data_IF_231434351913
#
_entry.id   IF_231434351913
#
_cell.length_a   1.000
_cell.length_b   1.000
_cell.length_c   1.000
_cell.angle_alpha   90.00
_cell.angle_beta   90.00
_cell.angle_gamma   90.00
#
_symmetry.space_group_name_H-M   'P 1'
#
loop_
_entity.id
_entity.type
_entity.pdbx_description
1 polymer ?
#
# COMPACT_ATOMS: atom_id res chain seq x y z
N UNK A 1 22.32 8.88 53.33
CA UNK A 1 22.00 7.86 52.67
C UNK A 1 20.36 8.03 51.80
N UNK A 2 19.49 8.24 52.52
CA UNK A 2 18.13 7.71 51.34
C UNK A 2 18.56 9.12 50.28
N UNK A 3 18.88 9.86 50.44
CA UNK A 3 18.46 11.15 49.06
C UNK A 3 19.27 10.47 48.24
N UNK A 4 20.45 9.89 48.04
CA UNK A 4 20.95 9.51 46.86
C UNK A 4 20.37 7.94 46.43
N UNK A 5 19.72 7.39 47.06
CA UNK A 5 19.40 6.48 46.84
C UNK A 5 17.69 6.88 45.27
N UNK A 6 17.32 8.43 46.03
CA UNK A 6 16.23 8.85 45.87
C UNK A 6 16.28 9.25 44.14
N UNK A 7 17.61 9.22 44.50
CA UNK A 7 18.21 10.41 42.95
C UNK A 7 19.04 9.09 41.80
N UNK A 8 19.17 8.13 42.41
CA UNK A 8 19.45 7.20 41.76
C UNK A 8 18.11 6.42 40.98
N UNK A 9 16.82 6.31 41.72
CA UNK A 9 15.90 5.60 41.28
C UNK A 9 15.19 6.94 40.69
N UNK A 10 15.17 8.09 40.91
CA UNK A 10 14.63 9.12 39.21
C UNK A 10 15.26 8.68 38.38
N UNK A 11 16.99 8.57 38.31
CA UNK A 11 17.44 8.85 37.01
C UNK A 11 17.25 7.17 36.33
N UNK A 12 17.11 5.89 37.14
CA UNK A 12 16.44 4.50 36.50
C UNK A 12 15.06 5.10 36.03
N UNK A 13 14.46 5.55 36.63
CA UNK A 13 12.76 5.93 36.30
C UNK A 13 13.18 6.22 34.87
N UNK A 14 13.64 7.86 34.81
CA UNK A 14 13.73 8.49 33.35
C UNK A 14 14.49 7.53 32.02
N UNK A 15 15.43 6.75 32.46
CA UNK A 15 15.94 6.05 31.65
C UNK A 15 15.07 5.29 31.16
N UNK A 16 14.34 4.77 31.86
CA UNK A 16 13.15 3.33 31.34
C UNK A 16 11.86 4.36 30.71
N UNK A 17 11.95 5.46 31.27
CA UNK A 17 10.59 5.87 30.22
C UNK A 17 11.02 6.51 28.70
N UNK A 18 12.41 7.07 28.72
CA UNK A 18 12.95 7.09 27.73
C UNK A 18 13.23 5.89 26.21
N UNK A 19 13.32 4.72 26.97
CA UNK A 19 13.72 3.63 26.25
C UNK A 19 11.99 3.00 25.69
N UNK A 20 10.96 3.32 26.19
CA UNK A 20 9.73 3.14 25.88
C UNK A 20 8.87 3.83 24.70
N UNK A 21 9.79 5.08 24.65
CA UNK A 21 9.27 6.07 23.52
C UNK A 21 9.48 5.80 22.12
N UNK A 22 10.85 5.04 22.26
CA UNK A 22 11.02 4.47 20.64
C UNK A 22 10.31 3.44 20.17
N UNK A 23 9.47 2.53 20.48
CA UNK A 23 8.67 1.57 19.91
C UNK A 23 7.77 1.53 19.49
N UNK A 24 7.17 2.87 18.91
CA UNK A 24 5.97 2.91 18.29
C UNK A 24 6.12 3.82 16.71
N UNK A 25 7.25 3.96 16.11
CA UNK A 25 7.13 4.81 14.70
C UNK A 25 8.00 4.14 13.78
N UNK A 26 8.57 2.89 13.72
CA UNK A 26 8.92 2.45 12.26
C UNK A 26 8.76 1.02 11.44
N UNK A 27 7.40 0.95 11.44
CA UNK A 27 5.98 0.09 10.92
C UNK A 27 6.19 0.79 9.94
N UNK A 28 7.18 1.48 8.93
CA UNK A 28 6.83 2.05 7.55
C UNK A 28 5.66 1.49 6.55
N UNK A 29 4.45 1.57 6.62
CA UNK A 29 3.67 1.28 6.00
C UNK A 29 3.30 2.24 4.72
N UNK A 30 3.72 1.49 3.58
CA UNK A 30 4.15 2.51 2.10
C UNK A 30 2.53 2.88 1.90
N UNK A 31 2.52 4.21 1.70
CA UNK A 31 1.60 5.21 0.89
C UNK A 31 1.61 5.34 -0.57
N UNK A 32 0.76 5.36 -1.31
CA UNK A 32 0.80 5.11 -2.60
C UNK A 32 -0.45 6.13 -3.27
N UNK A 33 0.26 7.54 -3.58
CA UNK A 33 -0.81 8.72 -4.35
C UNK A 33 -1.32 7.91 -5.84
N UNK A 34 -2.32 7.92 -6.41
CA UNK A 34 -2.52 7.56 -7.59
C UNK A 34 -3.64 8.52 -8.43
N UNK A 35 -3.62 8.32 -9.56
CA UNK A 35 -4.61 8.56 -10.20
C UNK A 35 -5.23 8.32 -10.98
N UNK A 36 -6.53 7.28 -11.06
CA UNK A 36 -7.29 6.74 -11.20
C UNK A 36 -7.15 6.48 -12.78
N UNK A 37 -6.92 7.70 -13.45
CA UNK A 37 -7.23 7.80 -14.76
C UNK A 37 -5.48 7.90 -15.32
N UNK A 38 -4.46 7.15 -14.45
CA UNK A 38 -3.27 6.73 -15.29
C UNK A 38 -3.39 5.99 -16.20
N UNK A 39 -2.80 5.53 -17.30
CA UNK A 39 -2.73 4.53 -17.78
C UNK A 39 -1.95 3.21 -17.37
N UNK A 40 -1.57 3.05 -16.03
CA UNK A 40 -0.97 2.21 -15.18
C UNK A 40 -1.94 1.83 -14.13
N UNK A 41 -2.94 2.52 -14.23
CA UNK A 41 -4.31 2.00 -13.26
C UNK A 41 -5.16 1.03 -14.54
N UNK A 42 -5.33 -0.45 -14.35
CA UNK A 42 -5.53 -1.42 -15.51
C UNK A 42 -6.64 -1.04 -15.10
N UNK A 43 -7.66 -1.44 -13.49
CA UNK A 43 -8.82 -1.06 -13.84
C UNK A 43 -9.14 -0.86 -12.06
N UNK A 44 -10.05 -0.44 -11.76
CA UNK A 44 -10.63 -0.49 -10.44
C UNK A 44 -12.27 -0.16 -9.88
N UNK A 45 -12.60 -0.72 -9.08
CA UNK A 45 -13.59 -0.98 -8.15
C UNK A 45 -13.77 -0.81 -6.75
N UNK A 46 -14.97 0.22 -6.74
CA UNK A 46 -15.33 0.27 -5.57
C UNK A 46 -16.81 0.21 -5.05
N UNK A 47 -17.17 -0.56 -3.94
CA UNK A 47 -18.63 -0.67 -3.76
C UNK A 47 -19.03 0.83 -3.54
N UNK A 48 -20.87 0.49 -3.69
CA UNK A 48 -21.19 2.00 -3.06
C UNK A 48 -21.66 2.36 -1.62
N UNK A 49 -21.06 0.78 -0.92
CA UNK A 49 -21.52 1.50 0.52
C UNK A 49 -19.71 1.99 0.71
N UNK A 50 -19.40 2.61 0.36
CA UNK A 50 -17.34 2.81 0.72
C UNK A 50 -16.59 1.70 0.95
N UNK A 51 -17.06 0.64 1.17
CA UNK A 51 -15.96 -0.18 2.51
C UNK A 51 -15.51 -1.36 1.91
N UNK A 52 -15.38 -1.23 0.42
CA UNK A 52 -14.80 -2.50 -0.20
C UNK A 52 -14.16 -1.64 -1.41
N UNK A 53 -12.51 -2.00 -1.82
CA UNK A 53 -12.10 -1.32 -2.91
C UNK A 53 -11.00 -2.62 -3.87
N UNK A 54 -10.73 -2.43 -5.08
CA UNK A 54 -9.85 -3.38 -5.69
C UNK A 54 -9.49 -2.21 -6.50
N UNK A 55 -8.12 -2.45 -6.50
CA UNK A 55 -7.20 -1.31 -7.07
C UNK A 55 -6.33 -2.28 -8.36
N UNK A 56 -6.11 -2.23 -9.46
CA UNK A 56 -5.50 -3.38 -9.94
C UNK A 56 -4.74 -2.23 -10.93
N UNK A 57 -3.18 -2.48 -10.92
CA UNK A 57 -2.16 -1.79 -11.90
C UNK A 57 -1.73 -2.73 -12.91
N UNK A 58 -1.07 -2.06 -13.85
CA UNK A 58 -0.53 -3.05 -15.03
C UNK A 58 1.00 -2.86 -14.03
N UNK A 59 1.59 -4.26 -14.41
CA UNK A 59 3.03 -4.45 -14.31
C UNK A 59 4.08 -3.53 -15.09
N UNK A 60 5.37 -3.50 -14.42
CA UNK A 60 6.35 -2.43 -15.10
C UNK A 60 6.61 -3.67 -16.57
N UNK A 61 6.64 -1.98 -17.81
CA UNK A 61 6.93 -2.91 -18.76
C UNK A 61 5.15 -3.68 -19.63
N UNK A 62 3.81 -3.62 -19.15
CA UNK A 62 2.44 -4.34 -19.78
C UNK A 62 1.92 -3.16 -19.72
N UNK A 63 1.87 -1.71 -19.81
CA UNK A 63 0.87 -0.89 -19.55
C UNK A 63 -0.12 -0.98 -20.78
N UNK A 64 0.88 -0.86 -22.00
CA UNK A 64 0.39 -0.87 -23.08
C UNK A 64 -0.32 -2.19 -23.88
N UNK A 65 -1.52 -2.46 -24.43
CA UNK A 65 -1.60 -3.51 -25.02
C UNK A 65 -0.85 -3.78 -26.03
N UNK A 66 0.35 -3.24 -26.73
CA UNK A 66 0.97 -3.97 -27.14
C UNK A 66 1.87 -4.82 -26.55
N UNK A 67 2.34 -4.08 -25.76
CA UNK A 67 3.50 -4.54 -24.36
C UNK A 67 2.96 -6.00 -23.88
N UNK A 68 1.91 -6.38 -23.76
CA UNK A 68 0.63 -7.20 -23.47
C UNK A 68 0.44 -8.23 -24.94
N UNK A 69 -0.04 -7.76 -25.83
CA UNK A 69 0.41 -8.83 -26.61
C UNK A 69 1.78 -9.63 -27.42
N UNK A 70 3.04 -8.79 -26.92
CA UNK A 70 4.17 -8.73 -27.21
C UNK A 70 4.34 -10.13 -25.86
N UNK A 71 3.89 -10.12 -24.59
CA UNK A 71 4.19 -10.62 -23.65
C UNK A 71 3.60 -11.97 -23.79
N UNK A 72 2.36 -12.03 -24.30
CA UNK A 72 1.90 -13.48 -24.73
C UNK A 72 2.47 -14.20 -25.96
N UNK A 73 2.76 -13.46 -26.70
CA UNK A 73 3.48 -14.06 -28.11
C UNK A 73 4.59 -14.87 -27.57
N UNK A 74 5.27 -14.31 -26.83
CA UNK A 74 6.93 -14.56 -26.03
C UNK A 74 6.77 -15.77 -25.17
N UNK A 75 4.94 -16.02 -24.72
CA UNK A 75 4.72 -16.59 -23.69
C UNK A 75 4.53 -18.07 -23.90
N UNK A 76 3.54 -18.35 -25.09
CA UNK A 76 3.13 -19.15 -26.37
C UNK A 76 4.53 -19.71 -27.00
N UNK A 77 5.70 -19.35 -27.15
CA UNK A 77 6.86 -20.00 -27.65
C UNK A 77 8.00 -20.55 -27.04
N UNK A 78 7.33 -20.55 -25.38
CA UNK A 78 8.70 -21.49 -24.53
C UNK A 78 8.79 -21.08 -23.56
N UNK A 79 9.04 -19.70 -23.69
CA UNK A 79 9.49 -18.90 -22.61
C UNK A 79 9.18 -18.46 -21.31
N UNK A 80 7.79 -18.97 -20.79
CA UNK A 80 7.31 -19.02 -19.72
C UNK A 80 6.64 -19.80 -18.97
N UNK A 81 7.13 -20.03 -17.49
CA UNK A 81 6.23 -20.70 -16.39
C UNK A 81 5.25 -21.48 -16.39
N UNK A 82 5.24 -23.07 -16.09
CA UNK A 82 5.08 -24.05 -15.91
C UNK A 82 3.38 -24.23 -15.80
N UNK A 83 2.62 -22.93 -16.07
CA UNK A 83 0.84 -22.79 -16.02
C UNK A 83 0.42 -21.69 -17.25
N UNK A 84 1.44 -21.36 -17.81
CA UNK A 84 1.22 -21.08 -19.24
C UNK A 84 0.42 -19.57 -20.06
N UNK A 85 -0.13 -18.65 -18.91
CA UNK A 85 -0.66 -17.13 -18.82
C UNK A 85 0.60 -16.39 -18.27
N UNK A 86 0.92 -15.53 -18.65
CA UNK A 86 1.54 -14.35 -17.77
C UNK A 86 0.56 -13.51 -17.33
N UNK A 87 0.48 -13.39 -15.95
CA UNK A 87 0.03 -12.44 -15.11
C UNK A 87 0.26 -10.84 -15.59
N UNK A 88 0.09 -9.67 -15.62
CA UNK A 88 0.08 -8.41 -16.21
C UNK A 88 -0.21 -7.22 -15.20
N UNK A 89 -0.87 -7.64 -13.78
CA UNK A 89 -1.73 -7.08 -13.35
C UNK A 89 -1.12 -7.49 -11.73
N UNK A 90 -1.23 -6.43 -10.89
CA UNK A 90 -0.98 -6.57 -9.44
C UNK A 90 -1.96 -5.98 -9.27
N UNK A 91 -2.82 -6.26 -8.06
CA UNK A 91 -3.95 -6.36 -7.47
C UNK A 91 -4.11 -5.97 -5.72
N UNK A 92 -4.37 -4.53 -5.41
CA UNK A 92 -4.79 -4.48 -4.33
C UNK A 92 -5.91 -4.62 -3.69
N UNK A 93 -6.66 -4.88 -2.64
CA UNK A 93 -7.58 -5.06 -2.29
C UNK A 93 -7.62 -4.47 -0.70
N UNK A 94 -9.25 -3.48 -0.79
CA UNK A 94 -9.34 -2.42 0.89
C UNK A 94 -10.41 -3.90 1.22
N UNK A 95 -10.34 -4.53 2.52
CA UNK A 95 -11.51 -5.31 3.04
C UNK A 95 -10.84 -6.61 2.76
N UNK A 96 -10.39 -7.55 3.63
CA UNK A 96 -10.03 -8.90 3.69
C UNK A 96 -11.20 -10.02 3.30
N UNK A 97 -11.25 -10.82 3.07
CA UNK A 97 -12.66 -11.89 2.74
C UNK A 97 -12.45 -12.10 4.84
N UNK A 98 -11.81 -11.95 5.27
CA UNK A 98 -11.67 -12.33 6.91
C UNK A 98 -12.38 -11.50 7.77
N UNK A 99 -12.42 -10.17 7.20
CA UNK A 99 -12.82 -8.73 7.82
C UNK A 99 -14.34 -8.95 7.52
N UNK A 100 -15.20 -9.19 9.80
CA UNK A 100 -16.38 -9.09 9.34
C UNK A 100 -17.03 -7.43 9.03
N UNK A 101 -16.33 -6.87 9.50
CA UNK A 101 -16.63 -5.27 9.36
C UNK A 101 -15.83 -4.44 8.27
N UNK A 102 -16.87 -3.86 7.36
CA UNK A 102 -16.62 -3.27 5.86
C UNK A 102 -15.61 -2.30 6.37
N UNK A 103 -14.69 -1.95 6.26
CA UNK A 103 -13.16 -0.53 6.64
C UNK A 103 -14.01 0.64 5.76
N UNK A 104 -14.34 1.90 6.23
CA UNK A 104 -14.56 2.74 4.98
C UNK A 104 -13.00 3.48 5.22
N UNK A 105 -12.86 4.12 4.01
CA UNK A 105 -11.53 4.77 3.50
C UNK A 105 -11.34 5.85 4.67
N UNK A 106 -10.45 6.45 4.97
CA UNK A 106 -10.28 7.88 5.52
C UNK A 106 -10.16 8.98 4.71
N UNK A 107 -11.27 9.96 4.99
CA UNK A 107 -11.03 10.81 3.81
C UNK A 107 -10.14 12.16 4.48
N UNK A 108 -9.36 12.77 3.43
CA UNK A 108 -8.28 13.78 3.98
C UNK A 108 -9.09 14.88 3.30
N UNK A 109 -8.83 16.39 4.02
CA UNK A 109 -8.57 17.59 2.80
C UNK A 109 -7.42 17.81 2.39
N UNK A 110 -6.28 17.75 2.89
CA UNK A 110 -5.08 18.05 2.29
C UNK A 110 -4.04 16.28 2.75
N UNK A 111 -3.16 16.86 1.88
CA UNK A 111 -2.23 15.84 1.46
C UNK A 111 -0.46 16.37 2.50
N UNK A 112 -0.84 17.60 3.05
CA UNK A 112 0.40 18.19 3.87
C UNK A 112 0.14 17.64 4.87
N UNK A 113 2.00 16.87 5.17
CA UNK A 113 2.24 16.38 6.28
C UNK A 113 1.80 14.71 5.95
N UNK A 114 1.96 14.52 4.87
CA UNK A 114 1.84 12.83 4.51
C UNK A 114 2.67 12.26 3.77
N UNK A 115 3.70 11.68 4.10
CA UNK A 115 4.59 10.59 3.18
C UNK A 115 4.00 9.82 2.35
N UNK A 116 3.96 10.04 1.02
CA UNK A 116 3.54 9.10 -0.06
C UNK A 116 4.38 9.13 -0.85
N UNK A 117 4.49 8.03 -1.95
CA UNK A 117 5.27 7.87 -3.08
C UNK A 117 4.12 7.72 -3.92
N UNK A 118 4.50 8.08 -5.05
CA UNK A 118 3.61 8.28 -6.48
C UNK A 118 3.13 6.37 -7.07
N UNK A 119 1.96 6.17 -7.50
CA UNK A 119 1.87 4.83 -8.18
C UNK A 119 4.10 4.62 -8.92
N UNK A 120 4.31 5.66 -10.04
CA UNK A 120 5.28 5.30 -11.14
C UNK A 120 6.75 5.09 -9.56
N UNK A 121 6.68 5.51 -8.60
CA UNK A 121 8.14 4.87 -7.73
C UNK A 121 7.60 3.53 -7.13
N UNK A 122 6.14 3.53 -7.08
CA UNK A 122 5.74 2.09 -6.43
C UNK A 122 5.90 0.56 -7.11
N UNK A 123 5.89 1.17 -8.32
CA UNK A 123 5.96 0.44 -9.76
C UNK A 123 7.63 0.22 -10.02
N UNK A 124 8.52 1.12 -9.81
CA UNK A 124 9.51 0.66 -10.14
C UNK A 124 10.47 -0.36 -8.82
N UNK A 125 10.31 0.19 -7.48
CA UNK A 125 10.60 -1.02 -6.12
C UNK A 125 9.56 -2.37 -6.37
N UNK A 126 9.25 -2.48 -7.91
CA UNK A 126 8.83 -4.02 -7.69
C UNK A 126 7.29 -3.56 -6.81
N UNK A 127 6.70 -3.04 -6.91
CA UNK A 127 5.73 -3.07 -5.65
C UNK A 127 6.16 -3.36 -3.98
N UNK A 128 7.35 -3.74 -3.79
CA UNK A 128 8.18 -3.97 -2.45
C UNK A 128 7.37 -2.88 -1.21
N UNK A 129 6.40 -3.25 -0.57
CA UNK A 129 6.34 -2.83 1.08
C UNK A 129 6.58 -3.96 1.62
N UNK A 130 7.04 -3.41 3.31
CA UNK A 130 7.38 -4.06 4.16
C UNK A 130 6.03 -4.50 5.36
N UNK A 131 4.54 -3.64 5.36
CA UNK A 131 3.80 -3.63 6.33
C UNK A 131 2.39 -3.30 4.64
N UNK A 132 1.79 -2.66 5.75
CA UNK A 132 0.57 -2.37 4.86
C UNK A 132 0.47 -1.16 3.45
N UNK A 133 0.35 -1.56 2.49
CA UNK A 133 -0.28 -0.63 1.65
C UNK A 133 -1.42 0.24 1.74
N UNK A 134 -0.57 1.62 1.81
CA UNK A 134 -2.43 2.55 1.52
C UNK A 134 -2.25 2.99 0.32
N UNK A 135 -3.71 3.25 -0.07
CA UNK A 135 -3.96 3.57 -1.60
C UNK A 135 -4.79 4.60 -1.47
N UNK A 136 -3.96 5.91 -1.89
CA UNK A 136 -4.53 7.98 -1.91
C UNK A 136 -5.00 8.09 -3.13
N UNK A 137 -6.24 8.39 -3.31
CA UNK A 137 -6.78 9.29 -4.49
C UNK A 137 -7.85 9.97 -4.56
N UNK A 138 -7.77 11.49 -5.35
CA UNK A 138 -8.00 12.86 -5.18
C UNK A 138 -9.76 12.54 -5.46
N UNK A 139 -10.35 13.01 -5.09
CA UNK A 139 -11.95 12.75 -5.52
C UNK A 139 -12.60 14.26 -6.66
N UNK A 140 -13.21 14.36 -7.14
CA UNK A 140 -13.87 15.31 -7.76
C UNK A 140 -14.14 16.97 -7.08
N UNK A 141 -14.70 16.59 -5.78
CA UNK A 141 -14.89 17.66 -4.63
C UNK A 141 -13.01 18.27 -4.05
N UNK A 142 -12.01 17.86 -4.70
CA UNK A 142 -10.72 18.23 -4.17
C UNK A 142 -10.03 17.81 -3.07
N UNK A 143 -10.96 16.57 -1.98
CA UNK A 143 -10.76 15.64 -1.05
C UNK A 143 -9.69 14.48 -1.83
N UNK A 144 -9.83 13.93 -0.51
CA UNK A 144 -8.87 12.73 -0.75
C UNK A 144 -9.94 11.38 -0.32
N UNK A 145 -9.27 9.98 -0.67
CA UNK A 145 -9.75 8.93 0.40
C UNK A 145 -8.47 8.07 0.14
N UNK A 146 -8.48 7.83 1.48
CA UNK A 146 -7.36 6.62 1.99
C UNK A 146 -7.77 5.85 1.87
N UNK A 147 -7.38 4.77 1.30
CA UNK A 147 -7.61 3.37 1.73
C UNK A 147 -6.72 2.44 2.28
N UNK A 148 -7.19 1.66 3.55
CA UNK A 148 -6.17 0.43 3.63
C UNK A 148 -6.21 -0.79 2.81
N UNK A 149 -4.86 -1.16 2.15
CA UNK A 149 -5.34 -1.99 1.39
C UNK A 149 -4.00 -3.55 1.53
N UNK A 150 -4.47 -4.54 0.96
CA UNK A 150 -3.71 -5.90 1.24
C UNK A 150 -3.30 -6.28 -0.14
N UNK A 151 -2.31 -7.02 -0.10
CA UNK A 151 -1.77 -8.04 -1.62
C UNK A 151 -3.00 -9.05 -0.83
N UNK A 152 -2.86 -9.99 -1.86
CA UNK A 152 -3.57 -11.28 -2.05
C UNK A 152 -2.61 -12.02 -2.93
N UNK A 153 -1.47 -12.54 -1.64
CA UNK A 153 -0.28 -14.23 -2.29
C UNK A 153 -1.45 -15.20 -2.73
N UNK A 154 -1.47 -15.27 -4.30
CA UNK A 154 -1.41 -16.95 -4.78
C UNK A 154 -0.73 -17.54 -4.44
N UNK A 155 -1.45 -18.80 -3.78
CA UNK A 155 -0.42 -19.35 -3.20
C UNK A 155 -0.57 -20.60 -4.75
#
# INVERSE_FOLDING_TARGET
>A
MPIIKKLIILICFGCFCMSFSQEAENQLNTTVFINLNDKSVANFCINKSMTKAQFNFYLKGYKTKYEREEGIRKSKNGLATSLGIPTFIFSLYSSTVFSPKGIKPEKLKTLKGLNYITLKEFQNNSYQSTNSVYIIHKLNDGTYLKWKTYYLLEE
#
